data_IF_422581780787
#
_entry.id   IF_422581780787
#
_cell.length_a   1.000
_cell.length_b   1.000
_cell.length_c   1.000
_cell.angle_alpha   90.00
_cell.angle_beta   90.00
_cell.angle_gamma   90.00
#
_symmetry.space_group_name_H-M   'P 1'
#
loop_
_entity.id
_entity.type
_entity.pdbx_description
1 polymer ?
#
# COMPACT_ATOMS: atom_id res chain seq x y z
N UNK A 1 14.19 33.85 20.36
CA UNK A 1 14.23 32.59 20.63
C UNK A 1 12.71 32.12 20.72
N UNK A 2 11.95 32.85 21.22
CA UNK A 2 10.54 32.41 21.47
C UNK A 2 9.58 32.75 20.30
N UNK A 3 9.71 33.73 19.38
CA UNK A 3 9.02 34.21 18.03
C UNK A 3 9.86 33.11 16.89
N UNK A 4 11.13 32.60 17.07
CA UNK A 4 11.75 31.70 15.91
C UNK A 4 10.89 30.20 17.01
N UNK A 5 10.52 29.77 17.76
CA UNK A 5 10.41 28.27 18.33
C UNK A 5 8.49 28.56 17.75
N UNK A 6 7.87 30.03 18.31
CA UNK A 6 6.52 29.84 18.03
C UNK A 6 6.39 30.18 16.44
N UNK A 7 7.01 30.41 15.54
CA UNK A 7 6.89 30.13 13.90
C UNK A 7 7.33 28.55 13.30
N UNK A 8 8.32 27.84 14.34
CA UNK A 8 8.26 26.71 13.77
C UNK A 8 7.11 25.71 14.12
N UNK A 9 6.41 26.21 15.72
CA UNK A 9 5.32 25.48 15.61
C UNK A 9 4.54 25.48 14.84
N UNK A 10 4.08 26.67 14.41
CA UNK A 10 2.91 27.12 13.66
C UNK A 10 3.02 26.42 12.13
N UNK A 11 4.59 25.69 11.57
CA UNK A 11 5.32 25.50 10.47
C UNK A 11 4.59 23.86 10.79
N UNK A 12 4.83 23.08 11.12
CA UNK A 12 4.86 21.78 11.59
C UNK A 12 2.79 21.56 11.73
N UNK A 13 3.03 20.14 11.30
CA UNK A 13 1.71 19.75 11.40
C UNK A 13 1.41 18.07 11.72
N UNK A 14 0.40 17.94 12.12
CA UNK A 14 0.38 16.40 11.97
C UNK A 14 -0.77 16.07 10.94
N UNK A 15 -0.89 14.54 10.49
CA UNK A 15 -1.48 14.01 9.36
C UNK A 15 -3.03 13.12 9.66
N UNK A 16 -3.34 14.05 10.44
CA UNK A 16 -4.93 13.49 10.82
C UNK A 16 -5.58 13.30 10.15
N UNK A 17 -5.80 13.68 9.35
CA UNK A 17 -6.62 13.33 7.81
C UNK A 17 -5.95 12.53 6.89
N UNK A 18 -5.07 12.11 6.68
CA UNK A 18 -4.59 11.39 5.65
C UNK A 18 -5.51 9.71 6.09
N UNK A 19 -6.09 9.57 6.34
CA UNK A 19 -7.17 8.23 6.51
C UNK A 19 -8.21 8.99 5.76
N UNK A 20 -8.54 9.84 6.01
CA UNK A 20 -9.85 10.45 4.86
C UNK A 20 -9.28 10.42 3.63
N UNK A 21 -8.13 10.90 3.24
CA UNK A 21 -7.21 10.53 1.78
C UNK A 21 -7.52 8.77 1.48
N UNK A 22 -7.05 8.43 2.35
CA UNK A 22 -6.79 6.88 1.78
C UNK A 22 -8.00 6.22 1.69
N UNK A 23 -9.08 6.82 2.38
CA UNK A 23 -10.13 5.76 2.13
C UNK A 23 -11.62 6.62 1.13
N UNK A 24 -11.10 8.04 0.49
CA UNK A 24 -10.90 8.35 -0.74
C UNK A 24 -10.79 8.30 -1.94
N UNK A 25 -9.61 6.94 -2.10
CA UNK A 25 -8.61 6.48 -2.92
C UNK A 25 -7.93 7.55 -3.23
N UNK A 26 -7.47 8.68 -2.82
CA UNK A 26 -6.78 10.05 -2.98
C UNK A 26 -5.50 9.73 -2.65
N UNK A 27 -4.80 8.83 -1.91
CA UNK A 27 -3.45 8.35 -1.08
C UNK A 27 -2.26 8.60 -2.69
N UNK A 28 -2.39 8.20 -3.53
CA UNK A 28 -1.74 8.01 -4.46
C UNK A 28 -1.70 9.35 -5.59
N UNK A 29 -2.78 10.66 -5.25
CA UNK A 29 -2.67 11.75 -5.90
C UNK A 29 -1.12 12.39 -5.52
N UNK A 30 -0.88 12.66 -6.29
CA UNK A 30 1.00 13.57 -6.21
C UNK A 30 0.51 14.61 -5.45
N UNK A 31 -0.38 15.54 -5.00
CA UNK A 31 -0.86 16.77 -4.11
C UNK A 31 -0.21 15.90 -2.92
N UNK A 32 -1.70 14.89 -2.32
CA UNK A 32 -1.63 14.06 -1.29
C UNK A 32 -0.06 13.63 -0.73
N UNK A 33 0.72 13.46 -1.64
CA UNK A 33 2.30 12.57 -1.77
C UNK A 33 2.87 13.38 -1.36
N UNK A 34 2.95 14.68 -1.89
CA UNK A 34 3.50 15.82 -1.31
C UNK A 34 3.76 16.13 0.12
N UNK A 35 2.05 16.53 0.38
CA UNK A 35 1.91 16.82 1.80
C UNK A 35 2.40 16.11 3.15
N UNK A 36 2.58 14.76 2.45
CA UNK A 36 2.67 14.01 3.38
C UNK A 36 4.59 13.65 3.81
N UNK A 37 4.99 13.64 2.19
CA UNK A 37 6.33 14.27 2.02
C UNK A 37 6.95 15.45 2.75
N UNK A 38 5.99 16.38 2.73
CA UNK A 38 6.89 18.05 3.12
C UNK A 38 6.35 18.03 4.85
N UNK A 39 5.09 17.12 5.27
CA UNK A 39 4.98 17.14 7.14
C UNK A 39 6.11 16.61 7.84
N UNK A 40 6.77 15.38 6.87
CA UNK A 40 8.23 15.07 7.57
C UNK A 40 9.60 15.91 7.62
N UNK A 41 9.38 16.65 6.88
CA UNK A 41 10.19 17.81 6.90
C UNK A 41 9.83 18.97 7.41
N UNK A 42 8.75 19.89 7.38
CA UNK A 42 8.70 20.87 8.36
C UNK A 42 8.75 20.01 9.86
N UNK A 43 8.13 18.85 10.22
CA UNK A 43 8.73 18.74 11.74
C UNK A 43 9.86 18.38 11.67
N UNK A 44 10.52 17.64 11.11
CA UNK A 44 12.00 17.53 11.65
C UNK A 44 12.55 19.24 11.74
N UNK A 45 12.51 20.11 10.77
CA UNK A 45 13.13 21.03 11.18
C UNK A 45 12.74 21.67 12.19
N UNK A 46 11.22 21.60 12.91
CA UNK A 46 11.01 22.08 13.86
C UNK A 46 10.97 21.79 15.27
N UNK A 47 11.08 20.37 15.36
CA UNK A 47 12.31 19.58 16.20
C UNK A 47 13.34 19.99 16.33
N UNK A 48 14.16 20.44 15.58
CA UNK A 48 15.70 20.88 15.00
C UNK A 48 15.74 22.38 15.52
N UNK A 49 14.59 23.35 15.19
CA UNK A 49 14.80 24.49 15.90
C UNK A 49 14.58 24.18 17.61
N UNK A 50 13.36 23.43 18.15
CA UNK A 50 13.30 23.25 19.51
C UNK A 50 14.16 22.95 20.21
N UNK A 51 15.28 21.80 19.66
CA UNK A 51 16.14 21.20 20.45
C UNK A 51 17.29 22.39 20.73
N UNK A 52 17.73 23.50 19.06
CA UNK A 52 18.74 24.41 19.18
C UNK A 52 18.10 25.70 20.40
N UNK A 53 16.99 25.81 20.15
CA UNK A 53 16.05 26.61 21.20
C UNK A 53 16.24 26.36 22.65
N UNK A 54 15.79 25.22 23.11
CA UNK A 54 16.22 24.97 24.40
C UNK A 54 17.00 24.67 24.86
N UNK A 55 18.02 24.01 24.06
CA UNK A 55 19.49 24.38 24.28
C UNK A 55 20.55 25.49 24.81
N UNK A 56 20.17 26.16 24.16
CA UNK A 56 20.75 27.28 24.35
C UNK A 56 20.23 28.36 25.70
N UNK A 57 18.88 28.07 25.61
CA UNK A 57 18.43 28.63 27.00
C UNK A 57 18.65 27.67 28.34
N UNK A 58 18.57 26.86 28.38
CA UNK A 58 18.69 25.53 29.32
C UNK A 58 20.06 25.51 29.66
N UNK A 59 21.23 26.06 29.08
CA UNK A 59 22.53 25.96 29.60
C UNK A 59 23.18 24.37 29.52
N UNK A 60 21.91 23.54 28.86
CA UNK A 60 22.41 22.14 28.87
C UNK A 60 23.31 21.52 27.45
N UNK A 61 23.54 22.11 26.85
CA UNK A 61 24.87 22.04 25.68
C UNK A 61 24.95 23.12 24.79
N UNK A 62 26.53 23.23 24.50
CA UNK A 62 26.35 23.91 22.89
C UNK A 62 25.74 23.81 22.36
N UNK A 63 25.17 24.61 21.58
CA UNK A 63 24.67 24.75 20.10
C UNK A 63 24.94 23.57 18.98
N UNK A 64 26.48 23.39 19.15
CA UNK A 64 27.26 22.85 18.37
C UNK A 64 26.89 20.97 18.46
N UNK A 65 26.91 20.91 20.09
CA UNK A 65 26.53 19.73 20.37
C UNK A 65 25.27 19.33 20.07
N UNK A 66 24.07 20.22 20.01
CA UNK A 66 22.73 19.37 19.66
C UNK A 66 22.73 18.84 17.98
N UNK A 67 23.21 20.32 17.40
CA UNK A 67 23.62 19.86 15.95
C UNK A 67 24.19 18.75 16.11
N UNK A 68 25.32 18.19 16.85
CA UNK A 68 25.79 17.04 16.19
C UNK A 68 25.59 16.00 16.85
N UNK A 69 24.87 15.61 17.81
CA UNK A 69 23.58 14.55 18.82
C UNK A 69 22.54 14.61 17.22
N UNK A 70 22.02 15.65 16.83
CA UNK A 70 20.97 15.54 15.87
C UNK A 70 21.58 14.72 14.61
N UNK A 71 22.65 15.17 14.00
CA UNK A 71 23.33 14.82 13.21
C UNK A 71 23.71 13.29 13.24
N UNK A 72 24.27 12.57 14.34
CA UNK A 72 24.47 11.48 14.92
C UNK A 72 23.03 10.77 14.88
N UNK A 73 21.93 11.59 14.97
CA UNK A 73 20.76 10.66 15.13
C UNK A 73 20.20 10.21 13.78
N UNK A 74 20.39 11.38 12.80
CA UNK A 74 19.63 10.96 11.43
C UNK A 74 20.93 10.09 10.66
N UNK A 75 21.90 10.36 11.21
CA UNK A 75 22.79 8.76 10.48
C UNK A 75 22.26 7.56 10.96
N UNK A 76 22.19 7.56 12.28
CA UNK A 76 21.79 6.19 13.20
C UNK A 76 20.70 5.64 12.27
N UNK A 77 19.36 6.75 11.91
CA UNK A 77 18.33 6.52 11.70
C UNK A 77 18.24 6.09 9.50
N UNK A 78 19.13 6.13 9.58
CA UNK A 78 19.61 5.75 7.89
C UNK A 78 20.72 4.79 8.14
N UNK A 79 21.08 4.35 8.88
CA UNK A 79 22.01 3.15 8.97
C UNK A 79 21.08 2.17 9.25
N UNK A 80 20.47 2.60 10.42
CA UNK A 80 19.40 1.62 10.62
C UNK A 80 18.27 0.91 9.58
N UNK A 81 17.63 2.10 9.51
CA UNK A 81 16.45 1.55 8.44
C UNK A 81 16.75 1.26 7.25
N UNK A 82 17.90 1.53 6.36
CA UNK A 82 18.50 1.01 5.09
C UNK A 82 18.97 -0.17 5.42
N UNK A 83 20.08 0.18 6.19
CA UNK A 83 20.94 -1.47 6.20
C UNK A 83 20.76 -2.19 7.53
N UNK A 84 20.28 -2.01 8.77
CA UNK A 84 20.42 -3.20 9.46
C UNK A 84 18.83 -3.46 9.56
N UNK A 85 17.98 -2.55 9.41
CA UNK A 85 16.58 -3.53 9.70
C UNK A 85 15.97 -4.17 8.05
N UNK A 86 16.71 -4.34 6.84
CA UNK A 86 16.35 -4.96 5.89
C UNK A 86 17.56 -6.63 5.99
N UNK A 87 18.58 -6.21 6.83
CA UNK A 87 19.34 -7.67 7.46
C UNK A 87 18.67 -8.25 7.95
N UNK A 88 18.44 -7.64 9.23
CA UNK A 88 17.39 -8.49 10.12
C UNK A 88 16.12 -8.93 9.77
N UNK A 89 14.99 -8.25 9.19
CA UNK A 89 14.08 -8.48 8.44
C UNK A 89 14.49 -9.74 7.27
N UNK A 90 15.28 -10.05 6.43
CA UNK A 90 15.97 -10.93 5.44
C UNK A 90 16.28 -12.17 6.73
N UNK A 91 16.97 -12.40 7.81
CA UNK A 91 17.49 -12.92 8.79
C UNK A 91 16.40 -13.54 9.62
N UNK A 92 15.13 -12.72 9.79
CA UNK A 92 14.17 -13.02 10.80
C UNK A 92 13.34 -14.11 9.64
N UNK A 93 12.84 -13.61 8.43
CA UNK A 93 12.20 -14.27 7.47
C UNK A 93 12.51 -15.50 7.02
N UNK A 94 14.02 -15.76 7.40
CA UNK A 94 14.60 -17.16 7.60
C UNK A 94 14.55 -18.43 8.18
N UNK A 95 14.35 -17.92 10.12
CA UNK A 95 14.66 -18.37 10.96
C UNK A 95 12.60 -18.82 11.03
N UNK A 96 11.73 -17.78 11.20
CA UNK A 96 10.67 -17.51 11.60
C UNK A 96 9.87 -18.42 10.09
N UNK A 97 10.22 -18.31 9.48
CA UNK A 97 9.76 -18.55 8.01
C UNK A 97 8.50 -17.03 7.05
N UNK A 98 7.98 -17.40 6.10
CA UNK A 98 7.31 -16.42 5.56
C UNK A 98 5.42 -16.37 6.04
N UNK A 99 5.37 -16.79 6.92
CA UNK A 99 4.00 -16.82 7.84
C UNK A 99 3.60 -15.36 7.45
N UNK A 100 2.22 -15.47 7.22
CA UNK A 100 1.31 -14.11 7.46
C UNK A 100 1.14 -12.94 8.95
N UNK A 101 1.43 -13.55 10.26
CA UNK A 101 1.54 -12.74 11.34
C UNK A 101 3.26 -12.93 11.53
N UNK A 102 3.92 -13.75 11.04
CA UNK A 102 5.78 -13.46 11.18
C UNK A 102 5.80 -12.13 10.67
N UNK A 103 5.31 -12.07 9.55
CA UNK A 103 5.89 -10.96 8.62
C UNK A 103 5.21 -9.55 9.15
N UNK A 104 3.58 -9.77 9.48
CA UNK A 104 3.35 -8.57 10.01
C UNK A 104 4.11 -8.27 11.55
N UNK A 105 4.10 -8.83 12.75
CA UNK A 105 5.23 -8.88 13.56
C UNK A 105 6.69 -8.03 12.98
N UNK A 106 7.13 -8.72 12.32
CA UNK A 106 8.79 -8.09 11.59
C UNK A 106 8.25 -6.58 11.59
N UNK A 107 7.55 -6.10 10.77
CA UNK A 107 7.01 -4.78 10.36
C UNK A 107 6.64 -3.89 11.51
N UNK A 108 5.69 -4.05 12.09
CA UNK A 108 5.06 -3.08 13.51
C UNK A 108 6.84 -3.36 14.53
N UNK A 109 7.39 -4.58 14.41
CA UNK A 109 8.91 -4.18 14.86
C UNK A 109 9.98 -3.60 14.31
N UNK A 110 9.56 -3.43 13.34
CA UNK A 110 10.44 -2.37 12.66
C UNK A 110 10.70 -1.10 12.61
N UNK A 111 8.94 -0.58 12.52
CA UNK A 111 8.79 0.86 12.92
C UNK A 111 8.80 1.34 14.72
N UNK A 112 8.73 0.28 15.25
CA UNK A 112 9.06 0.81 16.88
C UNK A 112 10.60 0.57 17.14
N UNK A 113 11.37 -0.39 16.53
CA UNK A 113 12.73 -0.13 16.87
C UNK A 113 13.13 1.33 15.81
N UNK A 114 12.77 1.56 14.90
CA UNK A 114 12.93 2.52 13.88
C UNK A 114 12.59 4.17 14.93
N UNK A 115 11.27 4.41 15.63
CA UNK A 115 10.61 4.79 16.15
C UNK A 115 11.70 5.09 17.43
N UNK A 116 12.10 4.28 18.32
CA UNK A 116 12.84 4.00 19.30
C UNK A 116 14.13 5.00 19.29
N UNK A 117 14.87 4.73 18.11
CA UNK A 117 16.26 4.59 17.61
C UNK A 117 15.99 6.62 17.62
N UNK A 118 14.65 6.72 16.91
CA UNK A 118 14.61 8.40 16.29
C UNK A 118 14.52 8.99 18.25
N UNK A 119 13.84 8.45 18.59
CA UNK A 119 13.25 9.26 20.01
C UNK A 119 14.96 9.20 21.00
N UNK A 120 15.80 8.31 20.66
CA UNK A 120 16.91 8.55 21.99
C UNK A 120 17.79 9.64 21.06
N UNK A 121 17.59 10.44 20.15
CA UNK A 121 18.04 11.28 19.45
C UNK A 121 17.69 12.78 19.81
N UNK A 122 16.43 12.21 20.31
CA UNK A 122 15.53 13.75 20.43
C UNK A 122 14.59 13.93 18.91
N UNK A 123 14.52 13.07 18.23
CA UNK A 123 13.63 13.34 16.75
C UNK A 123 12.56 12.54 17.17
N UNK A 124 11.48 13.03 16.95
CA UNK A 124 10.15 12.60 16.52
C UNK A 124 9.91 10.89 16.17
N UNK A 125 9.60 10.01 17.08
CA UNK A 125 9.19 8.53 16.62
C UNK A 125 8.11 8.25 15.42
N UNK A 126 7.40 9.40 14.95
CA UNK A 126 7.17 9.36 13.52
C UNK A 126 7.98 9.49 12.23
N UNK A 127 8.89 10.34 12.57
CA UNK A 127 9.96 10.42 11.61
C UNK A 127 10.50 8.84 11.20
N UNK A 128 10.99 8.52 12.94
CA UNK A 128 11.83 6.91 12.89
C UNK A 128 10.48 6.18 11.97
N UNK A 129 9.59 6.00 12.28
CA UNK A 129 8.33 4.84 11.64
C UNK A 129 8.56 5.48 10.47
N UNK A 130 8.04 6.55 9.40
CA UNK A 130 8.11 6.57 8.08
C UNK A 130 9.81 6.23 7.29
N UNK A 131 10.64 6.24 8.13
CA UNK A 131 11.78 6.13 7.35
C UNK A 131 11.96 4.82 7.36
N UNK A 132 11.69 3.72 8.01
CA UNK A 132 11.26 2.19 8.58
C UNK A 132 10.40 1.69 7.16
N UNK A 133 9.00 2.90 7.10
CA UNK A 133 8.43 2.52 5.92
C UNK A 133 9.03 2.34 4.72
N UNK A 134 9.49 4.02 4.19
CA UNK A 134 10.51 3.47 3.69
C UNK A 134 11.44 2.65 3.01
N UNK A 135 12.49 2.64 3.85
CA UNK A 135 13.00 1.28 3.82
C UNK A 135 12.56 0.18 3.87
N UNK A 136 11.27 -0.34 4.28
CA UNK A 136 10.13 -1.28 4.30
C UNK A 136 9.44 -1.55 2.40
N UNK A 137 9.57 -0.63 1.97
CA UNK A 137 8.40 -0.28 0.54
C UNK A 137 9.22 -1.81 -0.31
N UNK A 138 10.37 -1.95 -0.24
CA UNK A 138 11.00 -3.00 -0.74
C UNK A 138 11.04 -4.41 -0.74
N UNK A 139 10.90 -4.62 0.72
CA UNK A 139 10.03 -5.76 0.96
C UNK A 139 8.65 -6.17 1.77
N UNK A 140 7.91 -5.46 1.57
CA UNK A 140 6.55 -5.02 1.75
C UNK A 140 5.73 -4.40 0.40
N UNK A 141 5.54 -5.17 -0.46
CA UNK A 141 4.88 -4.31 -1.71
C UNK A 141 3.25 -3.56 -0.93
N UNK A 142 3.40 -2.50 -1.17
CA UNK A 142 2.10 -1.94 -0.58
C UNK A 142 0.61 -2.41 -0.82
N UNK A 143 0.31 -3.54 -1.69
CA UNK A 143 -0.78 -4.46 -2.23
C UNK A 143 -0.25 -5.85 -1.82
N UNK A 144 0.19 -6.25 -0.62
CA UNK A 144 -0.04 -7.82 -0.46
C UNK A 144 -0.24 -8.09 1.22
N UNK A 145 -0.87 -8.93 1.19
CA UNK A 145 -1.26 -9.47 2.39
C UNK A 145 -0.77 -8.80 3.82
N UNK A 146 0.37 -8.48 4.22
CA UNK A 146 1.17 -7.99 4.74
C UNK A 146 0.12 -6.41 5.24
N UNK A 147 0.34 -6.04 4.17
CA UNK A 147 -0.11 -4.35 3.67
C UNK A 147 -1.50 -4.24 4.31
N UNK A 148 -2.39 -5.33 3.96
CA UNK A 148 -3.45 -5.13 4.11
C UNK A 148 -4.10 -5.48 5.42
N UNK A 149 -3.05 -5.95 6.28
CA UNK A 149 -2.86 -6.19 8.26
C UNK A 149 -2.81 -5.34 8.56
N UNK A 150 -1.52 -4.09 8.37
CA UNK A 150 -1.01 -3.01 8.85
C UNK A 150 -2.06 -1.88 8.44
N UNK A 151 -2.76 -1.83 7.39
CA UNK A 151 -4.02 -1.06 6.85
C UNK A 151 -5.11 -1.08 7.94
N UNK A 152 -5.38 -2.64 8.11
CA UNK A 152 -6.46 -3.10 9.32
C UNK A 152 -6.41 -2.52 10.63
N UNK A 153 -5.13 -3.28 11.00
CA UNK A 153 -4.75 -2.66 12.51
C UNK A 153 -4.59 -1.24 12.77
N UNK A 154 -3.95 -0.75 11.99
CA UNK A 154 -3.73 0.99 11.78
C UNK A 154 -4.81 2.02 11.80
N UNK A 155 -5.22 1.53 10.92
CA UNK A 155 -7.12 1.89 10.54
C UNK A 155 -8.14 1.66 11.38
N UNK A 156 -8.39 0.32 12.01
CA UNK A 156 -9.01 0.24 13.53
C UNK A 156 -8.92 0.64 14.67
N UNK A 157 -7.77 0.81 15.03
CA UNK A 157 -7.13 0.53 16.32
C UNK A 157 -5.94 1.46 16.37
N UNK A 158 -5.33 1.78 15.96
CA UNK A 158 -4.15 2.96 16.25
C UNK A 158 -4.61 4.12 15.70
N UNK A 159 -5.40 4.55 14.41
CA UNK A 159 -5.89 5.73 14.18
C UNK A 159 -6.76 6.29 14.96
N UNK A 160 -8.31 5.79 15.38
CA UNK A 160 -8.88 5.70 16.16
C UNK A 160 -8.54 6.19 17.77
N UNK A 161 -7.09 5.81 18.25
CA UNK A 161 -6.42 5.78 19.26
C UNK A 161 -5.91 7.10 19.21
N UNK A 162 -5.29 7.54 18.60
CA UNK A 162 -4.67 8.82 18.29
C UNK A 162 -5.34 9.56 17.98
N UNK A 163 -6.44 9.89 17.47
CA UNK A 163 -7.95 10.66 17.42
C UNK A 163 -8.31 11.26 18.73
N UNK A 164 -8.29 10.08 19.51
CA UNK A 164 -9.10 10.40 21.04
C UNK A 164 -8.09 10.82 21.63
N UNK A 165 -6.72 10.52 21.90
CA UNK A 165 -5.65 10.65 22.74
C UNK A 165 -5.44 12.04 22.21
N UNK A 166 -5.64 12.54 21.19
CA UNK A 166 -4.87 14.08 20.97
C UNK A 166 -6.43 14.79 21.21
N UNK A 167 -7.42 14.46 21.29
CA UNK A 167 -8.86 15.17 21.65
C UNK A 167 -8.48 15.54 23.19
N UNK A 168 -8.18 13.96 23.94
CA UNK A 168 -8.06 14.29 25.68
C UNK A 168 -7.14 15.46 26.00
N UNK A 169 -6.21 15.85 24.89
CA UNK A 169 -5.21 16.39 25.47
C UNK A 169 -5.70 18.00 25.44
N UNK A 170 -6.89 18.32 25.15
CA UNK A 170 -7.95 19.75 24.83
C UNK A 170 -8.96 19.81 26.16
N UNK A 171 -8.33 21.26 26.89
CA UNK A 171 -8.84 21.45 28.12
C UNK A 171 -10.16 22.49 27.88
N UNK A 172 -11.34 22.18 28.04
CA UNK A 172 -12.02 23.42 27.63
C UNK A 172 -12.24 24.59 28.25
N UNK A 173 -11.83 24.50 29.65
CA UNK A 173 -11.59 25.70 30.68
C UNK A 173 -10.46 26.89 29.72
N UNK A 174 -10.07 26.55 29.12
CA UNK A 174 -8.71 27.54 28.62
C UNK A 174 -9.38 28.51 27.63
N UNK A 175 -10.50 28.16 27.16
CA UNK A 175 -11.34 29.20 26.30
C UNK A 175 -11.86 30.43 26.26
N UNK A 176 -11.87 30.24 27.82
CA UNK A 176 -12.92 31.43 28.46
C UNK A 176 -12.44 32.90 28.99
N UNK A 177 -10.73 32.62 28.62
CA UNK A 177 -9.99 34.17 29.24
C UNK A 177 -9.80 35.24 27.79
N UNK A 178 -9.77 36.44 28.23
CA UNK A 178 -10.81 37.99 27.34
C UNK A 178 -8.73 37.83 26.14
N UNK A 179 -7.72 37.69 27.01
CA UNK A 179 -6.46 37.83 26.57
C UNK A 179 -5.61 36.95 25.69
N UNK A 180 -6.47 35.46 26.10
CA UNK A 180 -5.68 34.09 25.62
C UNK A 180 -6.59 34.06 24.60
N UNK A 181 -7.45 34.80 24.34
CA UNK A 181 -8.49 34.35 23.17
C UNK A 181 -8.44 35.41 21.80
N UNK A 182 -7.98 36.45 22.49
CA UNK A 182 -7.08 37.52 21.46
C UNK A 182 -5.77 36.57 21.02
N UNK A 183 -5.11 36.55 21.03
CA UNK A 183 -3.45 35.49 21.29
C UNK A 183 -3.96 34.01 19.83
N UNK A 184 -4.87 33.00 21.11
CA UNK A 184 -5.94 32.40 19.74
C UNK A 184 -5.82 32.88 19.12
N UNK A 185 -7.06 34.07 18.56
CA UNK A 185 -7.56 34.43 17.48
C UNK A 185 -6.26 34.97 16.54
N UNK A 186 -5.69 35.36 16.98
CA UNK A 186 -4.01 36.02 16.08
C UNK A 186 -3.18 34.86 15.63
N UNK A 187 -3.19 33.30 16.18
CA UNK A 187 -2.32 32.01 16.14
C UNK A 187 -3.36 31.37 14.85
N UNK A 188 -4.68 31.62 15.27
CA UNK A 188 -5.53 30.69 14.09
C UNK A 188 -5.74 31.26 12.82
N UNK A 189 -5.68 32.76 12.71
CA UNK A 189 -5.28 33.62 11.58
C UNK A 189 -4.13 33.26 10.90
N UNK A 190 -2.79 33.42 11.42
CA UNK A 190 -1.40 33.16 10.90
C UNK A 190 -1.16 31.57 10.66
N UNK A 191 -1.84 30.61 11.23
CA UNK A 191 -1.47 29.54 10.85
C UNK A 191 -2.84 29.01 9.66
N UNK A 192 -3.40 29.09 9.78
CA UNK A 192 -4.77 28.84 8.68
C UNK A 192 -4.51 29.96 7.81
N UNK A 193 -4.29 31.01 7.73
CA UNK A 193 -3.89 31.88 6.32
C UNK A 193 -2.49 31.72 5.79
N UNK A 194 -1.76 31.63 6.44
CA UNK A 194 -0.39 30.78 5.79
C UNK A 194 -0.39 29.70 5.44
N UNK A 195 -1.03 28.27 5.93
CA UNK A 195 -1.16 27.30 5.23
C UNK A 195 -2.33 27.29 3.93
N UNK A 196 -3.12 28.13 4.09
CA UNK A 196 -3.84 28.57 2.89
C UNK A 196 -3.26 29.04 1.92
N UNK A 197 -2.22 30.28 1.95
CA UNK A 197 -1.78 30.79 1.07
C UNK A 197 -0.59 29.64 0.52
N UNK A 198 0.23 29.14 1.19
CA UNK A 198 0.64 27.71 0.60
C UNK A 198 -0.12 26.69 0.04
N UNK A 199 -1.23 26.75 0.25
CA UNK A 199 -2.07 25.42 -0.50
C UNK A 199 -2.33 26.21 -2.03
N UNK A 200 -2.76 27.15 -2.02
CA UNK A 200 -2.67 27.67 -3.11
C UNK A 200 -1.44 28.09 -4.20
N UNK A 201 -0.55 28.23 -3.40
CA UNK A 201 0.48 28.42 -3.91
C UNK A 201 1.54 27.05 -4.79
N UNK A 202 1.07 25.95 -3.85
CA UNK A 202 1.21 24.33 -4.52
C UNK A 202 0.47 24.22 -5.69
N UNK A 203 -0.70 24.91 -5.35
CA UNK A 203 -1.74 24.95 -7.29
C UNK A 203 -0.72 25.73 -8.33
N UNK A 204 0.14 26.99 -8.38
CA UNK A 204 0.80 26.96 -9.19
C UNK A 204 1.88 25.97 -9.46
N UNK A 205 2.46 25.94 -8.17
CA UNK A 205 3.77 25.41 -8.64
C UNK A 205 3.47 23.72 -9.40
N UNK A 206 2.54 22.68 -8.76
CA UNK A 206 2.53 21.47 -9.17
C UNK A 206 1.15 21.45 -10.32
N UNK A 207 0.63 22.94 -10.88
CA UNK A 207 -0.14 22.77 -11.55
C UNK A 207 -1.83 22.03 -11.01
N UNK A 208 -1.96 22.02 -9.98
CA UNK A 208 -3.23 21.38 -9.20
C UNK A 208 -4.70 22.03 -9.56
N UNK A 209 -6.13 20.89 -9.45
CA UNK A 209 -7.25 21.61 -9.06
C UNK A 209 -7.37 22.59 -7.80
N UNK A 210 -8.23 23.52 -8.24
CA UNK A 210 -9.05 24.34 -6.68
C UNK A 210 -9.07 23.02 -5.75
N UNK A 211 -9.67 21.82 -6.31
CA UNK A 211 -9.65 21.27 -4.74
C UNK A 211 -8.64 20.17 -4.50
N UNK A 212 -7.53 19.84 -5.39
CA UNK A 212 -6.25 19.25 -5.03
C UNK A 212 -5.75 20.81 -3.92
N UNK A 213 -5.81 21.51 -4.28
CA UNK A 213 -4.87 22.98 -3.27
C UNK A 213 -5.46 22.85 -2.00
N UNK A 214 -7.11 23.27 -2.25
CA UNK A 214 -8.39 22.54 -0.82
C UNK A 214 -7.65 21.91 0.24
N UNK A 215 -7.70 20.85 -0.15
CA UNK A 215 -7.20 19.26 0.26
C UNK A 215 -6.07 18.82 0.90
N UNK A 216 -5.26 19.90 -0.20
CA UNK A 216 -3.70 20.30 0.88
C UNK A 216 -3.57 21.02 1.73
N UNK A 217 -4.27 22.02 1.60
CA UNK A 217 -4.51 23.03 2.66
C UNK A 217 -4.67 22.16 4.45
N UNK A 218 -6.13 21.11 3.71
CA UNK A 218 -7.17 20.71 4.64
C UNK A 218 -5.82 19.54 5.55
N UNK A 219 -5.25 18.61 4.84
CA UNK A 219 -4.23 17.78 5.13
C UNK A 219 -3.11 18.61 6.26
N UNK A 220 -2.51 19.84 5.55
CA UNK A 220 -1.61 20.10 6.34
C UNK A 220 -1.71 21.16 7.24
N UNK A 221 -3.06 21.27 8.05
CA UNK A 221 -3.58 22.50 8.85
C UNK A 221 -3.67 22.35 10.19
N UNK A 222 -4.19 20.52 10.44
CA UNK A 222 -4.60 19.81 12.16
C UNK A 222 -3.24 20.11 12.56
N UNK A 223 -3.05 20.72 13.32
CA UNK A 223 -2.05 20.56 15.03
C UNK A 223 -2.60 19.40 16.20
N UNK A 224 -1.53 18.84 16.65
CA UNK A 224 -1.69 18.25 17.67
C UNK A 224 -0.58 18.09 18.56
N UNK A 225 -0.17 17.18 18.74
CA UNK A 225 0.61 16.02 20.25
C UNK A 225 2.40 17.08 20.35
N UNK A 226 2.53 16.98 19.17
CA UNK A 226 4.05 17.49 19.05
C UNK A 226 3.72 19.16 19.04
N UNK A 227 2.72 19.97 18.61
CA UNK A 227 2.39 21.21 18.49
C UNK A 227 2.41 21.37 20.45
N UNK A 228 1.49 20.76 21.08
CA UNK A 228 1.96 20.86 22.75
C UNK A 228 2.85 20.55 23.34
N UNK A 229 3.85 19.80 23.10
CA UNK A 229 4.94 18.76 23.25
C UNK A 229 6.07 19.87 23.59
N UNK A 230 6.53 20.20 22.32
CA UNK A 230 7.13 21.67 22.11
C UNK A 230 6.95 23.27 22.94
N UNK A 231 5.26 23.25 22.98
CA UNK A 231 4.83 24.64 23.13
C UNK A 231 5.45 24.51 25.12
N UNK A 232 4.76 23.37 25.61
CA UNK A 232 5.04 23.00 26.74
C UNK A 232 6.37 23.27 27.46
N UNK A 233 7.02 22.40 26.62
CA UNK A 233 8.93 22.51 26.85
C UNK A 233 9.34 24.47 26.36
N UNK A 234 8.86 24.47 25.64
CA UNK A 234 8.68 26.54 25.54
C UNK A 234 8.26 27.07 26.91
N UNK A 235 7.52 26.87 27.25
CA UNK A 235 6.32 26.86 28.70
C UNK A 235 7.67 26.75 29.83
N UNK A 236 8.23 25.95 30.31
CA UNK A 236 9.22 25.08 31.12
C UNK A 236 10.48 26.01 31.18
N UNK A 237 10.91 26.32 29.72
CA UNK A 237 12.33 27.52 29.80
C UNK A 237 11.71 28.65 29.95
N UNK A 238 10.50 29.11 29.99
CA UNK A 238 10.12 30.07 30.72
C UNK A 238 10.30 31.04 29.47
N UNK A 239 10.14 30.51 27.88
CA UNK A 239 10.04 31.40 26.36
C UNK A 239 8.26 32.23 26.15
N UNK A 240 8.04 30.67 26.80
CA UNK A 240 6.02 31.18 26.24
C UNK A 240 5.75 31.31 28.13
N UNK A 241 4.55 32.21 27.83
CA UNK A 241 3.06 32.14 29.14
C UNK A 241 2.21 31.16 29.14
N UNK A 242 1.25 31.17 30.12
CA UNK A 242 0.15 30.58 30.06
C UNK A 242 -0.59 30.75 29.05
N UNK A 243 -0.90 31.94 28.94
CA UNK A 243 -1.84 32.84 27.73
C UNK A 243 -1.42 32.37 26.47
N UNK A 244 0.25 31.87 26.16
CA UNK A 244 0.73 31.22 24.57
C UNK A 244 0.13 29.71 25.07
N UNK A 245 0.37 28.96 26.04
CA UNK A 245 0.03 27.48 25.91
C UNK A 245 -1.43 27.65 25.57
N UNK A 246 -2.28 28.20 26.21
CA UNK A 246 -3.52 28.08 25.97
C UNK A 246 -4.13 28.67 24.87
N UNK A 247 -3.47 29.69 23.99
CA UNK A 247 -3.50 29.91 23.01
C UNK A 247 -3.29 28.92 21.27
N UNK A 248 -2.21 28.05 22.00
CA UNK A 248 -2.48 26.99 21.35
C UNK A 248 -2.99 26.02 21.68
N UNK A 249 -3.57 25.43 22.35
CA UNK A 249 -4.49 24.76 22.54
C UNK A 249 -6.04 25.17 21.84
N UNK A 250 -6.41 26.65 21.48
CA UNK A 250 -7.31 27.32 21.04
C UNK A 250 -6.77 26.87 19.63
N UNK A 251 -5.69 26.90 18.73
CA UNK A 251 -5.66 27.04 17.66
C UNK A 251 -5.45 25.61 16.87
N UNK A 252 -5.11 24.27 18.00
CA UNK A 252 -5.12 22.49 17.57
C UNK A 252 -6.87 22.40 17.39
N UNK A 253 -7.87 23.23 18.66
CA UNK A 253 -9.13 22.97 18.15
C UNK A 253 -9.36 23.22 16.78
N UNK A 254 -9.20 24.68 16.73
CA UNK A 254 -9.56 25.33 15.45
C UNK A 254 -9.18 24.90 14.14
N UNK A 255 -8.11 23.96 14.31
CA UNK A 255 -7.21 23.70 12.92
C UNK A 255 -7.95 22.88 12.73
N UNK A 256 -8.05 21.47 13.65
CA UNK A 256 -9.08 20.62 13.29
C UNK A 256 -10.13 20.18 13.07
N UNK A 257 -10.94 20.83 13.52
CA UNK A 257 -12.63 21.26 12.94
C UNK A 257 -12.58 22.03 11.65
N UNK A 258 -11.63 23.17 10.90
CA UNK A 258 -11.57 23.93 10.08
C UNK A 258 -10.94 22.64 8.88
N UNK A 259 -9.70 22.23 9.35
CA UNK A 259 -9.53 21.43 8.48
C UNK A 259 -10.58 20.00 8.12
N UNK A 260 -11.26 19.42 9.16
CA UNK A 260 -12.08 18.45 8.81
C UNK A 260 -13.06 18.59 7.96
N UNK A 261 -13.77 20.32 8.21
CA UNK A 261 -15.04 20.45 7.67
C UNK A 261 -14.33 20.47 5.70
N UNK A 262 -12.96 21.21 5.73
CA UNK A 262 -12.56 21.29 4.38
C UNK A 262 -12.16 20.45 3.68
N UNK A 263 -11.92 19.41 4.17
CA UNK A 263 -11.45 18.29 3.72
C UNK A 263 -12.97 17.44 3.03
N UNK A 264 -13.71 17.35 4.04
CA UNK A 264 -14.78 16.71 3.61
C UNK A 264 -15.27 17.05 2.48
N UNK A 265 -15.82 18.37 2.30
CA UNK A 265 -16.69 19.12 1.50
C UNK A 265 -15.68 18.99 0.26
N UNK A 266 -14.52 19.14 0.08
CA UNK A 266 -13.60 18.95 -1.20
C UNK A 266 -13.02 17.18 -1.67
N UNK A 267 -13.32 16.76 -1.18
CA UNK A 267 -13.06 14.99 -1.26
C UNK A 267 -13.35 14.60 -2.33
N UNK A 268 -14.98 15.06 -2.58
CA UNK A 268 -15.88 14.44 -3.97
C UNK A 268 -15.31 14.92 -4.92
N UNK A 269 -14.55 16.14 -4.84
CA UNK A 269 -14.17 16.97 -6.53
C UNK A 269 -13.60 16.96 -6.87
N UNK A 270 -12.04 15.95 -6.19
CA UNK A 270 -11.08 15.32 -7.12
C UNK A 270 -11.22 14.69 -7.45
N UNK A 271 -10.74 14.75 -8.45
CA UNK A 271 -10.67 12.73 -10.07
C UNK A 271 -9.73 12.12 -9.28
N UNK A 272 -9.81 11.04 -8.89
CA UNK A 272 -9.12 9.89 -8.48
C UNK A 272 -7.93 9.46 -9.58
N UNK A 273 -6.66 9.33 -8.90
CA UNK A 273 -5.61 9.15 -9.65
C UNK A 273 -5.81 7.55 -10.10
N UNK A 274 -5.78 7.38 -11.63
CA UNK A 274 -5.86 6.71 -12.55
C UNK A 274 -4.93 4.98 -11.81
N UNK A 275 -5.88 4.10 -11.99
CA UNK A 275 -5.15 3.15 -10.91
C UNK A 275 -4.18 2.69 -12.03
N UNK A 276 -2.63 2.74 -11.72
CA UNK A 276 -1.38 1.97 -12.39
C UNK A 276 -2.14 0.83 -12.34
N UNK A 277 -2.23 0.54 -13.87
CA UNK A 277 -2.27 -1.78 -14.10
C UNK A 277 -0.91 -1.93 -13.99
N UNK A 278 -1.08 -2.74 -13.13
CA UNK A 278 0.19 -3.56 -12.31
C UNK A 278 0.36 -4.25 -13.46
N UNK A 279 1.85 -4.19 -13.95
CA UNK A 279 2.35 -5.22 -15.16
C UNK A 279 2.48 -6.32 -14.89
N UNK A 280 1.95 -7.07 -15.79
CA UNK A 280 1.85 -8.48 -15.87
C UNK A 280 2.07 -9.51 -14.95
N UNK A 281 1.80 -10.40 -14.30
CA UNK A 281 2.43 -11.21 -13.09
C UNK A 281 2.93 -10.17 -12.25
N UNK A 282 2.41 -9.45 -11.70
CA UNK A 282 2.59 -8.41 -10.59
C UNK A 282 1.47 -9.31 -9.40
N UNK A 283 -0.04 -9.29 -9.71
CA UNK A 283 -0.95 -9.84 -9.15
C UNK A 283 -1.82 -10.81 -10.09
N UNK A 284 -1.54 -11.73 -9.69
CA UNK A 284 -2.47 -13.30 -10.37
C UNK A 284 -3.68 -13.16 -9.58
N UNK A 285 -4.75 -13.39 -10.48
CA UNK A 285 -5.90 -13.57 -9.48
C UNK A 285 -6.06 -15.28 -10.08
N UNK A 286 -6.09 -16.04 -9.05
CA UNK A 286 -6.81 -17.57 -9.71
C UNK A 286 -8.15 -17.90 -9.59
N UNK A 287 -8.52 -17.95 -10.06
CA UNK A 287 -10.23 -17.99 -9.91
C UNK A 287 -10.64 -19.91 -9.93
N UNK A 288 -10.94 -20.20 -8.85
CA UNK A 288 -11.18 -21.74 -9.51
C UNK A 288 -12.42 -22.07 -9.09
N UNK A 289 -13.05 -22.31 -10.07
CA UNK A 289 -14.47 -23.02 -10.41
C UNK A 289 -14.25 -24.25 -10.07
N UNK A 290 -12.98 -25.59 -10.71
CA UNK A 290 -13.29 -26.43 -10.11
C UNK A 290 -11.57 -26.88 -10.14
N UNK A 291 -12.35 -27.45 -8.15
CA UNK A 291 -10.87 -28.04 -7.64
C UNK A 291 -9.78 -29.33 -8.57
N UNK A 292 -10.40 -29.95 -9.26
CA UNK A 292 -9.54 -31.05 -9.85
C UNK A 292 -8.23 -30.17 -11.05
N UNK A 293 -8.53 -29.23 -11.51
CA UNK A 293 -7.60 -28.07 -12.15
C UNK A 293 -6.79 -27.26 -11.68
N UNK A 294 -6.77 -27.07 -10.09
CA UNK A 294 -6.41 -25.77 -9.27
C UNK A 294 -4.89 -26.41 -9.27
N UNK A 295 -4.39 -27.81 -9.26
CA UNK A 295 -3.00 -27.73 -9.42
C UNK A 295 -1.79 -27.15 -10.29
N UNK A 296 -2.63 -27.07 -11.53
CA UNK A 296 -2.53 -26.39 -12.84
C UNK A 296 -2.65 -25.42 -12.63
N UNK A 297 -3.71 -25.12 -12.35
CA UNK A 297 -3.88 -23.19 -12.23
C UNK A 297 -3.17 -22.63 -11.08
N UNK A 298 -2.59 -23.56 -9.93
CA UNK A 298 -1.93 -22.81 -9.03
C UNK A 298 -0.41 -22.85 -9.32
N UNK A 299 0.02 -24.24 -10.24
CA UNK A 299 1.90 -23.87 -10.87
C UNK A 299 1.94 -22.62 -11.67
N UNK A 300 1.41 -22.60 -12.40
CA UNK A 300 0.59 -21.48 -13.42
C UNK A 300 0.88 -20.10 -12.98
N UNK A 301 0.06 -20.05 -11.70
CA UNK A 301 0.03 -18.66 -11.43
C UNK A 301 1.85 -18.45 -10.63
N UNK A 302 2.02 -19.38 -9.79
CA UNK A 302 3.47 -19.22 -9.34
C UNK A 302 4.56 -19.11 -10.51
N UNK A 303 4.66 -19.66 -11.56
CA UNK A 303 5.21 -19.58 -12.82
C UNK A 303 5.12 -18.15 -13.03
N UNK A 304 4.00 -17.40 -13.78
CA UNK A 304 3.88 -16.16 -14.31
C UNK A 304 4.09 -14.81 -13.05
N UNK A 305 3.76 -15.54 -11.48
CA UNK A 305 4.16 -14.64 -10.06
C UNK A 305 5.75 -13.78 -10.53
N UNK A 306 5.89 -12.62 -10.77
CA UNK A 306 7.36 -12.15 -10.42
C UNK A 306 7.95 -12.58 -9.25
N UNK A 307 9.19 -13.44 -9.41
CA UNK A 307 9.98 -14.08 -8.68
C UNK A 307 10.24 -13.02 -7.16
N UNK A 308 10.35 -11.84 -7.16
CA UNK A 308 10.57 -11.05 -6.49
C UNK A 308 9.52 -10.12 -5.66
N UNK A 309 8.34 -9.91 -6.42
CA UNK A 309 7.38 -9.28 -6.01
C UNK A 309 5.81 -9.60 -5.95
N UNK A 310 5.71 -10.24 -6.98
CA UNK A 310 4.44 -10.92 -7.42
C UNK A 310 3.76 -11.61 -6.12
N UNK A 311 2.49 -11.45 -6.92
CA UNK A 311 1.00 -12.07 -5.51
C UNK A 311 0.56 -12.98 -6.07
N UNK A 312 0.19 -14.24 -5.22
CA UNK A 312 -1.02 -14.98 -6.50
C UNK A 312 -2.32 -14.76 -5.28
N UNK A 313 -2.96 -14.14 -5.61
CA UNK A 313 -4.73 -14.33 -4.65
C UNK A 313 -5.30 -15.48 -5.49
N UNK A 314 -5.77 -16.14 -4.45
CA UNK A 314 -6.24 -17.77 -4.81
C UNK A 314 -8.51 -17.72 -4.23
N UNK A 315 -8.91 -17.74 -5.10
CA UNK A 315 -10.71 -17.83 -4.62
C UNK A 315 -11.04 -19.09 -5.20
N UNK A 316 -11.87 -19.85 -4.15
CA UNK A 316 -12.73 -21.10 -4.66
C UNK A 316 -13.97 -20.33 -5.14
N UNK A 317 -14.88 -20.67 -6.12
CA UNK A 317 -16.06 -19.92 -6.94
C UNK A 317 -16.71 -21.31 -6.15
N UNK A 318 -17.37 -20.94 -5.42
CA UNK A 318 -18.87 -21.88 -5.44
C UNK A 318 -19.93 -21.52 -5.46
N UNK A 319 -21.30 -22.35 -6.30
CA UNK A 319 -22.41 -21.72 -6.45
C UNK A 319 -23.37 -22.05 -4.69
N UNK A 320 -24.23 -20.95 -4.90
CA UNK A 320 -25.37 -20.85 -3.75
C UNK A 320 -25.78 -22.33 -3.22
N UNK A 321 -26.09 -23.22 -4.22
CA UNK A 321 -26.71 -24.29 -4.15
C UNK A 321 -25.56 -25.82 -3.66
N UNK A 322 -24.63 -25.38 -3.73
CA UNK A 322 -23.05 -26.11 -3.27
C UNK A 322 -23.54 -26.71 -1.76
N UNK A 323 -23.62 -27.83 -1.13
CA UNK A 323 -22.99 -27.84 0.69
C UNK A 323 -22.16 -27.62 1.16
N UNK A 324 -22.63 -27.05 2.23
CA UNK A 324 -22.18 -26.53 2.82
C UNK A 324 -20.39 -27.32 2.82
N UNK A 325 -20.41 -28.39 3.28
CA UNK A 325 -19.78 -29.69 3.89
C UNK A 325 -18.52 -29.23 2.71
N UNK A 326 -19.10 -29.86 1.63
CA UNK A 326 -18.08 -29.53 -0.05
C UNK A 326 -17.40 -28.35 0.42
N UNK A 327 -17.84 -27.20 0.35
CA UNK A 327 -17.01 -25.71 0.09
C UNK A 327 -15.95 -26.14 1.23
N UNK A 328 -16.23 -26.37 2.13
CA UNK A 328 -15.40 -26.16 3.50
C UNK A 328 -14.22 -27.62 3.50
N UNK A 329 -14.48 -28.41 2.78
CA UNK A 329 -13.57 -29.65 2.32
C UNK A 329 -12.89 -29.10 1.22
N UNK A 330 -13.45 -29.06 0.14
CA UNK A 330 -12.46 -27.80 -1.45
C UNK A 330 -11.68 -27.04 -0.74
N UNK A 331 -12.43 -26.21 -0.03
CA UNK A 331 -11.41 -25.17 0.45
C UNK A 331 -10.16 -25.75 1.10
N UNK A 332 -10.04 -26.31 2.02
CA UNK A 332 -9.60 -27.17 2.59
C UNK A 332 -8.38 -28.13 2.02
N UNK A 333 -8.35 -28.16 0.83
CA UNK A 333 -8.08 -29.18 0.26
C UNK A 333 -7.26 -28.27 -0.78
N UNK A 334 -7.78 -27.06 -1.27
CA UNK A 334 -7.04 -26.23 -2.24
C UNK A 334 -6.24 -25.25 -1.11
N UNK A 335 -6.14 -25.25 0.06
CA UNK A 335 -4.91 -24.76 0.82
C UNK A 335 -4.15 -25.32 1.26
N UNK A 336 -4.06 -26.88 1.55
CA UNK A 336 -3.21 -28.12 1.23
C UNK A 336 -2.72 -28.24 0.05
N UNK A 337 -3.20 -27.52 -1.41
CA UNK A 337 -1.77 -27.50 -2.71
C UNK A 337 -1.57 -26.66 -2.42
N UNK A 338 -2.14 -25.01 -2.04
CA UNK A 338 -1.43 -23.81 -2.21
C UNK A 338 0.17 -24.29 -1.50
N UNK A 339 0.02 -24.78 -0.16
CA UNK A 339 1.17 -25.22 0.60
C UNK A 339 2.07 -25.97 0.18
N UNK A 340 1.76 -27.21 -0.32
CA UNK A 340 2.62 -28.31 -1.07
C UNK A 340 3.13 -27.64 -1.86
N UNK A 341 2.62 -26.80 -3.41
CA UNK A 341 2.84 -26.16 -4.18
C UNK A 341 3.96 -24.78 -3.90
N UNK A 342 3.74 -24.69 -2.36
CA UNK A 342 4.75 -23.31 -2.18
C UNK A 342 4.33 -22.22 -2.52
N UNK A 343 2.98 -21.94 -2.73
CA UNK A 343 2.23 -20.51 -3.15
C UNK A 343 1.59 -19.53 -1.98
N UNK A 344 2.02 -18.79 -1.82
CA UNK A 344 1.80 -17.59 -0.71
C UNK A 344 0.80 -17.22 -0.98
N UNK A 345 -0.39 -18.13 -0.81
CA UNK A 345 -1.65 -17.66 -0.79
C UNK A 345 -2.51 -18.38 0.17
N UNK A 346 -3.60 -17.64 0.65
CA UNK A 346 -4.72 -18.08 1.36
C UNK A 346 -5.90 -17.91 0.55
N UNK A 347 -6.37 -19.34 -0.31
CA UNK A 347 -7.72 -19.59 -0.73
C UNK A 347 -8.78 -18.97 0.22
N UNK A 348 -9.76 -18.43 -0.48
CA UNK A 348 -11.00 -18.05 -0.07
C UNK A 348 -11.78 -18.45 -0.60
N UNK A 349 -13.36 -18.30 -0.30
CA UNK A 349 -14.72 -19.38 -0.79
C UNK A 349 -15.47 -17.72 -1.06
N UNK A 350 -15.82 -17.53 -2.14
CA UNK A 350 -17.04 -17.06 -2.63
C UNK A 350 -18.10 -17.61 -2.63
N UNK A 351 -19.22 -17.42 -2.58
CA UNK A 351 -20.71 -18.16 -2.59
C UNK A 351 -21.16 -17.29 -3.64
N UNK A 352 -21.28 -17.90 -4.96
CA UNK A 352 -22.30 -16.59 -6.18
C UNK A 352 -23.01 -17.94 -6.54
N UNK A 353 -24.02 -17.07 -7.32
CA UNK A 353 -25.27 -17.47 -8.25
C UNK A 353 -24.44 -17.29 -9.88
N UNK A 354 -23.65 -16.74 -9.41
CA UNK A 354 -22.90 -16.48 -11.03
C UNK A 354 -21.29 -16.39 -10.94
N UNK A 355 -20.26 -17.26 -11.19
CA UNK A 355 -18.76 -17.40 -11.54
C UNK A 355 -18.28 -16.34 -12.34
N UNK A 356 -19.21 -15.44 -13.41
CA UNK A 356 -18.72 -14.31 -13.91
C UNK A 356 -18.27 -13.17 -12.91
N UNK A 357 -19.53 -12.73 -12.43
CA UNK A 357 -19.72 -11.72 -11.69
C UNK A 357 -18.31 -11.48 -10.50
N UNK A 358 -18.49 -13.11 -10.07
CA UNK A 358 -17.80 -13.67 -8.71
C UNK A 358 -16.57 -13.26 -9.41
N UNK A 359 -16.23 -13.45 -10.69
CA UNK A 359 -14.81 -13.55 -11.01
C UNK A 359 -14.26 -11.80 -11.14
N UNK A 360 -15.17 -11.06 -11.66
CA UNK A 360 -14.91 -9.83 -11.99
C UNK A 360 -14.40 -9.07 -11.02
N UNK A 361 -15.49 -9.12 -9.61
CA UNK A 361 -15.28 -8.53 -8.68
C UNK A 361 -14.09 -8.89 -7.74
N UNK A 362 -13.98 -10.17 -7.45
CA UNK A 362 -12.11 -11.05 -7.08
C UNK A 362 -11.47 -10.10 -7.94
N UNK A 363 -11.42 -10.16 -9.26
CA UNK A 363 -10.36 -9.27 -9.83
C UNK A 363 -9.84 -7.72 -9.72
N UNK A 364 -11.08 -6.60 -9.47
CA UNK A 364 -11.40 -5.81 -9.66
C UNK A 364 -10.82 -5.39 -7.90
N UNK A 365 -11.24 -6.07 -6.69
CA UNK A 365 -10.61 -6.01 -5.80
C UNK A 365 -9.27 -6.50 -5.23
N UNK A 366 -8.95 -7.52 -6.08
CA UNK A 366 -7.34 -7.90 -5.68
C UNK A 366 -6.57 -6.98 -6.81
N UNK A 367 -6.96 -6.00 -7.64
CA UNK A 367 -6.53 -4.98 -8.66
C UNK A 367 -5.88 -5.94 -9.55
N UNK A 368 -6.31 -6.92 -10.02
CA UNK A 368 -5.54 -8.35 -10.74
C UNK A 368 -4.85 -7.63 -12.34
N UNK A 369 -3.61 -8.18 -11.99
CA UNK A 369 -2.75 -7.95 -13.57
C UNK A 369 -3.16 -8.57 -14.77
N UNK A 370 -3.45 -10.45 -13.78
CA UNK A 370 -3.70 -11.39 -14.87
C UNK A 370 -4.62 -11.91 -13.96
N UNK A 371 -5.89 -12.19 -14.73
CA UNK A 371 -6.76 -13.39 -14.16
C UNK A 371 -6.47 -14.77 -14.62
N UNK A 372 -6.29 -15.85 -14.18
CA UNK A 372 -6.22 -17.24 -14.28
C UNK A 372 -7.56 -17.89 -13.68
N UNK A 373 -8.75 -18.05 -14.78
CA UNK A 373 -9.82 -18.92 -14.42
C UNK A 373 -9.64 -20.67 -14.56
N UNK A 374 -9.61 -21.33 -13.48
CA UNK A 374 -9.80 -22.36 -13.38
C UNK A 374 -11.17 -23.11 -14.24
N UNK A 375 -11.43 -23.87 -15.19
CA UNK A 375 -12.88 -23.99 -15.25
C UNK A 375 -12.87 -25.45 -15.85
N UNK A 376 -14.29 -26.46 -15.64
CA UNK A 376 -14.55 -26.95 -16.41
C UNK A 376 -14.36 -26.78 -18.07
N UNK A 377 -14.38 -28.35 -18.50
CA UNK A 377 -14.65 -27.95 -20.24
C UNK A 377 -16.30 -27.82 -20.37
N UNK A 378 -16.54 -26.82 -21.39
CA UNK A 378 -17.90 -26.54 -21.94
C UNK A 378 -18.48 -24.94 -21.05
N UNK A 379 -17.49 -24.20 -20.10
CA UNK A 379 -17.64 -22.97 -19.30
C UNK A 379 -17.04 -22.32 -20.79
N UNK A 380 -17.45 -21.80 -21.73
CA UNK A 380 -17.31 -20.86 -22.47
C UNK A 380 -17.95 -19.69 -22.41
N UNK A 381 -19.05 -19.22 -22.05
CA UNK A 381 -19.59 -18.50 -21.92
C UNK A 381 -19.07 -17.44 -20.36
N UNK A 382 -18.69 -18.07 -19.39
CA UNK A 382 -18.70 -17.35 -18.26
C UNK A 382 -16.42 -17.19 -18.85
N UNK A 383 -15.88 -17.68 -19.65
CA UNK A 383 -14.31 -16.83 -19.77
C UNK A 383 -14.97 -15.79 -21.09
N UNK A 384 -15.75 -15.97 -21.85
CA UNK A 384 -16.16 -15.08 -23.06
C UNK A 384 -16.79 -13.73 -21.93
N UNK A 385 -17.21 -13.84 -21.11
CA UNK A 385 -17.92 -12.55 -20.45
C UNK A 385 -16.88 -12.08 -19.48
N UNK A 386 -15.84 -12.87 -18.86
CA UNK A 386 -14.48 -12.67 -17.99
C UNK A 386 -13.73 -11.35 -19.37
N UNK A 387 -13.69 -12.07 -20.19
CA UNK A 387 -12.44 -11.68 -21.02
C UNK A 387 -12.67 -10.24 -21.98
N UNK A 388 -14.30 -9.91 -21.92
CA UNK A 388 -14.94 -8.73 -22.80
C UNK A 388 -14.90 -7.69 -21.34
N UNK A 389 -14.93 -8.32 -20.35
CA UNK A 389 -15.03 -7.24 -18.86
C UNK A 389 -14.48 -6.60 -18.36
N UNK A 390 -13.25 -7.55 -18.34
CA UNK A 390 -11.71 -7.28 -17.74
C UNK A 390 -10.83 -6.52 -18.77
N UNK A 391 -10.14 -5.32 -18.31
CA UNK A 391 -8.89 -4.56 -18.53
C UNK A 391 -7.47 -5.25 -18.87
N UNK A 392 -7.64 -6.08 -17.56
CA UNK A 392 -6.47 -7.21 -17.70
C UNK A 392 -6.42 -8.10 -18.87
N UNK A 393 -5.69 -9.44 -18.98
CA UNK A 393 -5.12 -10.16 -19.51
C UNK A 393 -5.62 -11.12 -18.73
N UNK A 394 -6.15 -12.53 -19.68
CA UNK A 394 -6.85 -13.35 -18.89
C UNK A 394 -6.33 -14.87 -19.16
N UNK A 395 -6.37 -15.72 -18.57
CA UNK A 395 -5.91 -16.96 -19.20
C UNK A 395 -6.48 -18.04 -18.39
N UNK A 396 -7.07 -18.83 -19.02
CA UNK A 396 -8.23 -20.60 -18.95
C UNK A 396 -7.23 -21.23 -19.08
N UNK A 397 -7.27 -22.11 -17.62
CA UNK A 397 -6.92 -23.72 -16.93
C UNK A 397 -7.80 -24.52 -17.16
N UNK A 398 -7.94 -25.13 -18.50
CA UNK A 398 -8.91 -26.22 -18.44
C UNK A 398 -8.44 -27.93 -18.28
N UNK A 399 -8.82 -28.49 -17.57
CA UNK A 399 -8.54 -30.12 -17.03
C UNK A 399 -8.07 -30.61 -15.93
N UNK A 400 -7.61 -32.09 -15.74
CA UNK A 400 -6.92 -32.67 -14.83
C UNK A 400 -6.15 -33.27 -15.14
N UNK A 401 -4.68 -33.08 -14.35
CA UNK A 401 -3.60 -33.52 -14.64
C UNK A 401 -2.82 -34.88 -13.35
N UNK A 402 -2.82 -36.03 -13.84
CA UNK A 402 -2.58 -36.88 -12.98
C UNK A 402 -0.64 -37.00 -12.83
N UNK A 403 0.00 -35.71 -14.29
CA UNK A 403 1.14 -36.07 -14.38
C UNK A 403 2.15 -35.12 -13.91
N UNK A 404 3.41 -35.05 -13.96
CA UNK A 404 4.14 -33.74 -13.68
C UNK A 404 4.50 -33.16 -15.07
N UNK A 405 4.06 -32.18 -14.96
CA UNK A 405 4.67 -31.15 -16.05
C UNK A 405 6.47 -31.54 -16.23
N UNK A 406 6.50 -32.10 -17.49
CA UNK A 406 7.99 -31.98 -17.74
C UNK A 406 8.64 -30.73 -17.91
N UNK A 407 10.01 -30.39 -17.82
CA UNK A 407 10.95 -29.14 -17.73
C UNK A 407 10.47 -28.34 -19.21
N UNK A 408 9.71 -27.19 -19.15
CA UNK A 408 9.75 -26.53 -20.18
C UNK A 408 10.43 -26.40 -20.97
N UNK A 409 11.08 -26.86 -22.24
CA UNK A 409 12.16 -27.06 -23.43
C UNK A 409 11.71 -26.03 -24.12
N UNK A 410 12.18 -25.28 -25.03
CA UNK A 410 12.19 -24.32 -26.07
C UNK A 410 12.84 -24.52 -26.75
N UNK A 411 12.35 -24.61 -28.29
CA UNK A 411 13.16 -24.87 -29.22
C UNK A 411 14.78 -23.39 -29.76
N UNK A 412 15.42 -23.99 -29.84
CA UNK A 412 15.95 -22.63 -30.48
C UNK A 412 16.81 -21.52 -29.68
N UNK A 413 17.18 -21.84 -28.30
CA UNK A 413 17.70 -20.92 -27.26
C UNK A 413 18.93 -21.70 -26.77
N UNK A 414 20.26 -21.51 -27.00
CA UNK A 414 21.10 -22.29 -25.97
C UNK A 414 20.84 -22.15 -24.18
N UNK A 415 20.45 -23.01 -23.73
CA UNK A 415 20.59 -22.59 -21.99
C UNK A 415 19.43 -21.85 -21.40
N UNK A 416 18.80 -22.36 -20.63
CA UNK A 416 18.13 -21.72 -19.40
C UNK A 416 16.54 -20.95 -20.29
N UNK A 417 15.58 -21.42 -19.41
CA UNK A 417 14.29 -21.96 -19.61
C UNK A 417 13.62 -20.18 -19.64
N UNK A 418 12.76 -19.79 -20.72
CA UNK A 418 12.22 -18.60 -20.46
C UNK A 418 11.63 -18.65 -21.75
N UNK A 419 10.36 -19.81 -22.08
CA UNK A 419 9.44 -19.77 -23.29
C UNK A 419 8.40 -19.26 -23.06
N UNK A 420 7.25 -19.74 -22.20
CA UNK A 420 5.98 -18.99 -22.22
C UNK A 420 5.94 -18.17 -21.70
N UNK A 421 6.60 -17.52 -21.28
CA UNK A 421 6.76 -15.94 -20.57
C UNK A 421 7.41 -14.99 -21.93
N UNK A 422 8.31 -15.25 -22.53
CA UNK A 422 8.35 -14.64 -23.84
C UNK A 422 7.99 -14.34 -25.01
N UNK A 423 6.90 -15.88 -25.06
CA UNK A 423 5.82 -16.21 -26.34
C UNK A 423 4.37 -15.61 -25.42
N UNK A 424 4.17 -14.86 -24.29
CA UNK A 424 3.23 -14.64 -24.48
C UNK A 424 3.47 -13.05 -23.98
N UNK A 425 4.71 -12.59 -23.92
CA UNK A 425 5.00 -10.95 -24.15
C UNK A 425 5.29 -10.68 -25.70
N UNK A 426 5.95 -11.60 -26.04
CA UNK A 426 6.17 -11.30 -27.86
C UNK A 426 4.62 -11.56 -28.65
N UNK A 427 3.78 -12.42 -27.72
CA UNK A 427 2.12 -12.08 -28.63
C UNK A 427 1.50 -11.18 -28.09
N UNK A 428 1.45 -10.37 -26.86
CA UNK A 428 1.06 -9.10 -26.59
C UNK A 428 1.88 -8.22 -27.09
N UNK A 429 3.55 -8.00 -27.25
CA UNK A 429 4.22 -7.13 -27.61
C UNK A 429 4.29 -6.97 -29.28
N UNK A 430 3.74 -7.64 -29.89
CA UNK A 430 3.32 -8.04 -31.89
C UNK A 430 1.86 -7.48 -31.79
N UNK A 431 0.96 -7.03 -30.98
CA UNK A 431 -0.26 -6.82 -31.39
C UNK A 431 -1.25 -7.00 -32.36
N UNK A 432 -0.52 -8.42 -32.66
CA UNK A 432 -1.23 -9.48 -33.60
C UNK A 432 -2.50 -10.28 -32.59
N UNK A 433 -3.38 -10.11 -31.88
CA UNK A 433 -4.36 -10.36 -31.13
C UNK A 433 -5.64 -9.63 -31.61
N UNK A 434 -6.09 -9.69 -32.31
CA UNK A 434 -7.56 -9.46 -33.19
C UNK A 434 -8.09 -10.28 -32.75
N UNK A 435 -9.50 -10.37 -32.51
CA UNK A 435 -10.93 -11.02 -32.20
C UNK A 435 -10.63 -12.48 -32.58
N UNK A 436 -10.29 -13.19 -31.76
CA UNK A 436 -9.82 -14.79 -32.05
C UNK A 436 -9.25 -15.81 -30.95
N UNK A 437 -9.79 -16.89 -30.68
CA UNK A 437 -9.47 -17.59 -30.04
C UNK A 437 -8.03 -18.33 -30.11
N UNK A 438 -6.91 -17.57 -29.34
CA UNK A 438 -5.59 -18.21 -29.41
C UNK A 438 -5.90 -19.69 -28.58
N UNK A 439 -5.64 -20.73 -29.14
CA UNK A 439 -5.63 -22.13 -28.63
C UNK A 439 -3.79 -22.20 -28.34
N UNK A 440 -3.36 -22.02 -27.32
CA UNK A 440 -2.28 -23.04 -26.67
C UNK A 440 -2.94 -24.23 -26.78
N UNK A 441 -2.74 -25.18 -27.59
CA UNK A 441 -2.71 -26.69 -27.30
C UNK A 441 -0.94 -26.65 -26.85
N UNK A 442 -0.91 -27.54 -26.29
CA UNK A 442 0.53 -27.97 -25.61
C UNK A 442 0.43 -29.08 -26.55
N UNK A 443 0.45 -28.74 -27.76
CA UNK A 443 1.16 -30.09 -29.32
C UNK A 443 1.95 -30.12 -29.34
N UNK A 444 2.33 -31.97 -28.79
CA UNK A 444 3.05 -32.77 -29.54
C UNK A 444 4.21 -32.01 -30.66
N UNK A 445 5.50 -32.09 -30.01
CA UNK A 445 6.56 -32.07 -31.12
C UNK A 445 6.55 -32.85 -31.95
N UNK A 446 6.54 -32.33 -33.16
CA UNK A 446 6.45 -33.90 -34.18
C UNK A 446 7.13 -34.37 -34.55
N UNK A 447 8.84 -34.28 -33.72
CA UNK A 447 9.94 -35.29 -34.15
C UNK A 447 9.92 -36.08 -33.24
N UNK A 448 9.80 -37.04 -33.24
CA UNK A 448 9.73 -38.50 -32.63
C UNK A 448 10.96 -39.58 -33.17
N UNK A 449 11.43 -39.40 -34.30
CA UNK A 449 12.42 -40.07 -35.05
C UNK A 449 13.72 -39.61 -34.36
N UNK A 450 14.63 -38.88 -33.57
CA UNK A 450 15.70 -38.79 -32.85
C UNK A 450 15.62 -39.45 -31.29
N UNK A 451 14.36 -39.84 -30.38
CA UNK A 451 14.43 -40.33 -29.33
C UNK A 451 14.45 -41.65 -29.56
N UNK A 452 15.25 -42.69 -29.53
CA UNK A 452 15.24 -44.08 -29.50
C UNK A 452 14.99 -44.47 -28.25
N UNK A 453 14.54 -45.06 -27.82
CA UNK A 453 13.42 -46.44 -26.55
C UNK A 453 13.03 -45.73 -24.98
N UNK A 454 12.28 -45.16 -24.95
CA UNK A 454 10.99 -45.53 -24.10
C UNK A 454 9.49 -44.93 -24.53
N UNK A 455 8.22 -45.50 -24.54
CA UNK A 455 6.88 -45.04 -24.28
C UNK A 455 6.80 -44.95 -22.96
N UNK A 456 5.87 -43.61 -22.77
CA UNK A 456 4.31 -43.85 -21.93
C UNK A 456 3.38 -42.76 -21.99
N UNK A 457 2.53 -42.98 -22.06
CA UNK A 457 1.33 -42.63 -22.85
C UNK A 457 -0.13 -41.70 -22.67
N UNK A 458 -1.09 -40.85 -22.76
CA UNK A 458 -1.95 -40.45 -23.15
C UNK A 458 -2.17 -39.53 -21.69
N UNK A 459 -2.65 -38.08 -22.03
CA UNK A 459 -3.33 -36.99 -21.56
C UNK A 459 -2.97 -35.39 -21.65
N UNK A 460 -4.50 -35.02 -22.39
CA UNK A 460 -4.31 -33.43 -22.45
C UNK A 460 -4.90 -32.38 -21.59
N UNK A 461 -4.05 -31.30 -21.84
CA UNK A 461 -4.25 -30.16 -21.22
C UNK A 461 -4.55 -28.43 -22.27
N UNK A 462 -5.84 -28.12 -21.96
CA UNK A 462 -5.34 -26.72 -22.84
C UNK A 462 -5.66 -25.39 -21.85
N UNK A 463 -4.46 -24.65 -22.49
CA UNK A 463 -4.52 -23.45 -22.34
C UNK A 463 -4.88 -22.49 -23.45
N UNK A 464 -5.73 -21.33 -22.61
CA UNK A 464 -6.24 -20.19 -23.59
C UNK A 464 -6.13 -19.02 -23.23
N UNK A 465 -5.39 -18.19 -24.10
CA UNK A 465 -4.81 -17.20 -23.56
C UNK A 465 -5.98 -15.66 -24.33
N UNK A 466 -7.03 -15.20 -23.45
CA UNK A 466 -7.31 -14.24 -24.22
C UNK A 466 -7.01 -12.59 -23.67
N UNK A 467 -6.88 -11.67 -24.86
CA UNK A 467 -6.52 -10.25 -23.96
C UNK A 467 -7.04 -9.56 -24.75
N UNK A 468 -7.13 -8.19 -24.21
CA UNK A 468 -7.88 -6.98 -24.95
C UNK A 468 -7.22 -5.66 -25.42
N UNK A 469 -6.62 -5.00 -25.84
CA UNK A 469 -6.13 -4.09 -26.08
C UNK A 469 -6.57 -2.62 -25.31
N UNK A 470 -5.78 -2.07 -24.20
CA UNK A 470 -5.98 -0.66 -23.38
C UNK A 470 -6.41 0.38 -24.50
N UNK A 471 -5.70 0.27 -25.69
CA UNK A 471 -5.64 1.55 -26.70
C UNK A 471 -7.32 1.64 -27.60
N UNK A 472 -8.25 0.33 -27.62
CA UNK A 472 -9.22 0.54 -28.47
C UNK A 472 -10.65 0.94 -27.42
N UNK A 473 -11.06 2.45 -28.18
CA UNK A 473 -12.42 2.98 -27.48
C UNK A 473 -13.36 2.18 -28.42
N UNK A 474 -14.35 2.09 -27.00
CA UNK A 474 -15.24 1.47 -27.32
C UNK A 474 -15.83 1.68 -28.42
N UNK A 475 -16.18 0.70 -29.75
CA UNK A 475 -17.49 0.78 -30.40
C UNK A 475 -18.63 0.29 -29.84
N UNK A 476 -19.49 1.35 -29.97
CA UNK A 476 -20.86 1.25 -29.56
C UNK A 476 -21.36 -0.06 -30.98
N UNK A 477 -22.58 -0.88 -30.26
CA UNK A 477 -23.22 -1.83 -31.01
C UNK A 477 -24.04 -2.23 -30.30
#
# INVERSE_FOLDING_TARGET
>A
PASVLLGSLLASHTLLLYPLAKDSGLSNDPVVASVVGATVLTDTIALVILAVVAGSDSGSGSTQEILVQLGLGFLALVVVCFVLLPLLARYAFRLLGKQRTVSYAIAVASFLIAAVVAETFGIEGIVGAFFAGLAMNRLVPSEGPLMDRIDFFGGALFVPVFLVSVGLLLEPSVMFEGETLRLAALFCLACLGGKYIAGQLTRVILRASRSQANFAFALSTPQAAATLAATTVGFQIGLFGESVVNAVLVLILVSVLVATVVAERVRSNIDKPEKVIPAAGERVLLAVSNIEGAPMGLRIARGIARREAGTVTVVLLSLHDEADNKRRSDLDRLTGMCRRLGVDADPSVRVTDNNERATLLAAEEASASLVLAVTEAGSDRWVQAVSKSLTCPVGIVLGDVDSPLGELRVPGSPGHGNGTLKEIDRALARGRVRQGSVELTLKELEDWAELQDQEPPPGEGLLLVAGRDPASPASSG
#
